data_IF_132558847349
#
_entry.id   IF_132558847349
#
_cell.length_a   1.000
_cell.length_b   1.000
_cell.length_c   1.000
_cell.angle_alpha   90.00
_cell.angle_beta   90.00
_cell.angle_gamma   90.00
#
_symmetry.space_group_name_H-M   'P 1'
#
loop_
_entity.id
_entity.type
_entity.pdbx_description
1 polymer ?
#
# COMPACT_ATOMS: atom_id res chain seq x y z
N UNK A 1 -37.50 22.29 35.83
CA UNK A 1 -37.47 22.43 34.59
C UNK A 1 -35.78 22.75 34.62
N UNK A 2 -34.79 22.61 35.32
CA UNK A 2 -33.59 22.74 35.41
C UNK A 2 -32.43 21.56 35.14
N UNK A 3 -33.28 20.22 35.50
CA UNK A 3 -32.31 19.23 35.40
C UNK A 3 -32.53 18.67 34.34
N UNK A 4 -33.60 18.86 33.15
CA UNK A 4 -33.64 18.22 31.81
C UNK A 4 -32.41 19.03 30.83
N UNK A 5 -32.71 19.80 30.81
CA UNK A 5 -31.70 20.76 30.36
C UNK A 5 -30.46 20.79 30.48
N UNK A 6 -29.92 20.52 31.59
CA UNK A 6 -28.05 19.54 31.77
C UNK A 6 -27.77 18.25 31.30
N UNK A 7 -29.07 17.33 30.42
CA UNK A 7 -28.78 16.28 30.01
C UNK A 7 -29.06 16.24 28.68
N UNK A 8 -29.26 18.12 28.12
CA UNK A 8 -29.36 17.77 26.75
C UNK A 8 -27.94 18.81 26.29
N UNK A 9 -27.15 19.21 27.62
CA UNK A 9 -26.02 19.75 26.70
C UNK A 9 -24.87 18.40 27.15
N UNK A 10 -25.69 17.22 27.65
CA UNK A 10 -24.21 16.42 27.62
C UNK A 10 -23.93 15.49 25.96
N UNK A 11 -24.71 16.10 25.17
CA UNK A 11 -24.22 15.58 24.29
C UNK A 11 -23.85 16.67 22.97
N UNK A 12 -22.85 17.80 23.77
CA UNK A 12 -21.86 18.39 23.20
C UNK A 12 -20.85 17.50 22.55
N UNK A 13 -21.29 17.84 21.66
CA UNK A 13 -19.58 17.36 20.34
C UNK A 13 -18.72 17.17 20.76
N UNK A 14 -18.87 15.56 21.18
CA UNK A 14 -17.61 14.50 21.66
C UNK A 14 -16.66 14.48 20.05
N UNK A 15 -16.03 15.10 20.03
CA UNK A 15 -15.23 14.76 17.82
C UNK A 15 -14.54 13.55 18.90
N UNK A 16 -15.60 12.55 18.38
CA UNK A 16 -15.13 10.85 18.55
C UNK A 16 -14.15 11.42 16.94
N UNK A 17 -13.12 10.88 16.82
CA UNK A 17 -12.73 10.13 16.02
C UNK A 17 -13.02 9.03 15.69
N UNK A 18 -12.89 8.28 14.62
CA UNK A 18 -12.73 7.14 14.28
C UNK A 18 -12.14 6.73 14.36
N UNK A 19 -11.37 6.10 15.58
CA UNK A 19 -10.11 5.17 15.44
C UNK A 19 -10.46 4.07 16.04
N UNK A 20 -9.81 2.68 15.06
CA UNK A 20 -9.95 1.58 15.18
C UNK A 20 -9.04 0.69 15.95
N UNK A 21 -9.48 0.52 17.15
CA UNK A 21 -7.98 -0.44 17.74
C UNK A 21 -8.76 -1.57 18.29
N UNK A 22 -7.92 -2.54 17.77
CA UNK A 22 -7.50 -3.55 17.66
C UNK A 22 -6.82 -4.11 18.74
N UNK A 23 -7.55 -4.66 19.63
CA UNK A 23 -6.93 -5.62 20.64
C UNK A 23 -6.10 -4.51 21.52
N UNK A 24 -7.15 -3.22 22.28
CA UNK A 24 -6.65 -2.16 22.66
C UNK A 24 -7.79 -1.44 22.88
N UNK A 25 -8.55 -0.47 23.82
CA UNK A 25 -9.54 0.57 24.12
C UNK A 25 -8.49 2.14 24.12
N UNK A 26 -7.68 1.84 24.04
CA UNK A 26 -6.93 3.09 23.81
C UNK A 26 -6.17 3.51 22.95
N UNK A 27 -6.27 3.38 21.35
CA UNK A 27 -5.76 3.37 20.19
C UNK A 27 -4.79 4.70 20.16
N UNK A 28 -3.70 4.60 19.89
CA UNK A 28 -2.33 5.57 19.94
C UNK A 28 -2.45 6.14 18.77
N UNK A 29 -3.41 6.02 17.74
CA UNK A 29 -3.44 6.05 16.32
C UNK A 29 -4.53 5.92 15.39
N UNK A 30 -5.15 6.15 14.95
CA UNK A 30 -6.46 6.27 14.03
C UNK A 30 -7.08 4.76 14.02
N UNK A 31 -5.68 4.04 13.45
CA UNK A 31 -5.51 2.36 12.89
C UNK A 31 -4.54 2.02 14.28
N UNK A 32 -4.54 1.29 15.60
CA UNK A 32 -3.62 0.77 16.08
C UNK A 32 -3.98 -0.91 16.04
N UNK A 33 -3.48 -1.60 15.66
CA UNK A 33 -3.47 -3.16 15.84
C UNK A 33 -2.83 -3.80 16.77
N UNK A 34 -2.73 -4.18 18.11
CA UNK A 34 -1.58 -4.49 19.00
C UNK A 34 -1.92 -6.43 18.39
N UNK A 35 -1.48 -7.01 17.30
CA UNK A 35 -1.71 -7.98 17.38
C UNK A 35 -1.09 -8.51 15.86
N UNK A 36 -1.25 -9.71 15.20
CA UNK A 36 -0.70 -10.04 14.01
C UNK A 36 -1.53 -9.62 13.28
N UNK A 37 -0.81 -8.42 11.83
CA UNK A 37 -1.67 -8.44 10.74
C UNK A 37 -0.77 -9.33 9.99
N UNK A 38 -2.10 -9.51 8.58
CA UNK A 38 -2.15 -10.27 7.51
C UNK A 38 -2.06 -9.62 6.56
N UNK A 39 -1.09 -9.70 5.51
CA UNK A 39 -1.58 -8.76 4.12
C UNK A 39 -1.80 -9.88 3.19
N UNK A 40 -2.63 -9.37 2.45
CA UNK A 40 -2.54 -10.30 0.66
C UNK A 40 -1.47 -10.50 -0.20
N UNK A 41 -0.99 -11.59 -0.07
CA UNK A 41 -0.17 -12.43 -0.25
C UNK A 41 -0.31 -12.58 -2.25
N UNK A 42 -0.13 -12.33 -2.87
CA UNK A 42 -0.16 -12.40 -4.35
C UNK A 42 0.75 -12.88 -5.29
N UNK A 43 1.01 -14.50 -5.46
CA UNK A 43 1.93 -14.85 -6.72
C UNK A 43 1.89 -14.42 -8.11
N UNK A 44 2.85 -13.80 -8.70
CA UNK A 44 2.47 -13.51 -9.69
C UNK A 44 3.30 -14.43 -11.00
N UNK A 45 3.42 -14.95 -12.63
CA UNK A 45 4.37 -15.90 -13.44
C UNK A 45 3.81 -14.98 -14.76
N UNK A 46 3.46 -14.23 -14.65
CA UNK A 46 2.94 -13.70 -15.90
C UNK A 46 2.72 -12.03 -15.64
N UNK A 47 2.40 -11.35 -17.23
CA UNK A 47 2.36 -9.73 -17.22
C UNK A 47 0.75 -9.68 -16.64
N UNK A 48 1.01 -8.86 -15.14
CA UNK A 48 0.03 -8.12 -14.48
C UNK A 48 -0.29 -6.70 -14.21
N UNK A 49 -1.56 -5.87 -14.54
CA UNK A 49 -1.89 -4.91 -13.64
C UNK A 49 -2.67 -5.05 -12.03
N UNK A 50 -1.74 -4.48 -11.21
CA UNK A 50 -2.27 -4.55 -9.83
C UNK A 50 -3.34 -3.57 -9.84
N UNK A 51 -4.22 -3.93 -8.65
CA UNK A 51 -5.63 -3.09 -8.04
C UNK A 51 -5.10 -3.21 -6.64
N UNK A 52 -6.62 -2.64 -6.26
CA UNK A 52 -6.67 -2.56 -4.97
C UNK A 52 -6.79 -4.20 -4.17
N UNK A 53 -6.60 -5.23 -4.54
CA UNK A 53 -6.89 -6.35 -4.20
C UNK A 53 -5.48 -6.65 -4.34
N UNK A 54 -4.24 -6.29 -4.27
CA UNK A 54 -2.78 -6.43 -4.19
C UNK A 54 -2.14 -5.51 -3.15
N UNK A 55 -0.95 -6.36 -2.83
CA UNK A 55 -0.36 -5.38 -1.45
C UNK A 55 0.94 -5.89 -1.47
N UNK A 56 1.02 -7.32 -1.07
CA UNK A 56 2.60 -8.14 -0.95
C UNK A 56 2.44 -8.92 -2.33
N UNK A 57 3.45 -8.66 -3.59
CA UNK A 57 3.35 -9.55 -4.50
C UNK A 57 4.81 -10.26 -4.41
N UNK A 58 4.85 -11.28 -5.47
CA UNK A 58 5.98 -12.13 -5.04
C UNK A 58 5.79 -12.52 -6.68
N UNK A 59 6.36 -12.07 -7.33
CA UNK A 59 6.95 -12.24 -8.85
C UNK A 59 8.18 -13.63 -8.48
N UNK A 60 7.39 -14.87 -9.54
CA UNK A 60 8.04 -16.34 -10.22
C UNK A 60 8.18 -16.56 -11.13
N UNK A 61 8.39 -15.59 -12.11
CA UNK A 61 7.88 -15.82 -13.96
C UNK A 61 9.28 -16.48 -13.79
N UNK A 62 8.86 -17.44 -15.34
CA UNK A 62 9.66 -18.23 -15.85
C UNK A 62 10.05 -17.71 -17.41
N UNK A 63 9.82 -15.96 -17.73
CA UNK A 63 10.38 -15.64 -18.60
C UNK A 63 10.27 -14.13 -18.33
N UNK A 64 11.26 -12.73 -19.06
CA UNK A 64 10.52 -11.32 -18.46
C UNK A 64 8.72 -11.24 -18.54
N UNK A 65 9.06 -10.54 -17.56
CA UNK A 65 7.26 -9.71 -17.08
C UNK A 65 7.01 -8.57 -16.85
N UNK A 66 6.48 -7.59 -17.02
CA UNK A 66 5.55 -6.44 -17.22
C UNK A 66 4.69 -6.66 -15.82
N UNK A 67 5.17 -5.63 -14.80
CA UNK A 67 3.76 -5.62 -13.36
C UNK A 67 3.58 -4.21 -14.12
N UNK A 68 2.37 -3.61 -14.07
CA UNK A 68 1.56 -2.26 -14.58
C UNK A 68 0.89 -1.87 -13.04
N UNK A 69 1.61 -0.67 -12.33
CA UNK A 69 1.16 -0.13 -11.50
C UNK A 69 -0.58 0.24 -11.91
N UNK A 70 -1.37 1.05 -10.72
CA UNK A 70 -2.46 1.69 -11.58
C UNK A 70 -2.26 2.85 -11.46
N UNK A 71 -3.23 3.42 -11.92
CA UNK A 71 -2.86 5.06 -11.79
C UNK A 71 -3.02 5.59 -10.14
N UNK A 72 -1.56 6.65 -10.43
CA UNK A 72 -1.56 6.79 -8.55
C UNK A 72 -2.13 8.04 -8.55
N UNK A 73 -3.15 8.40 -9.38
CA UNK A 73 -4.22 9.97 -9.32
C UNK A 73 -5.31 9.46 -8.13
N UNK A 74 -5.30 9.80 -7.17
CA UNK A 74 -6.59 9.55 -6.41
C UNK A 74 -6.09 8.23 -5.29
N UNK A 75 -5.02 7.56 -5.36
CA UNK A 75 -4.79 6.81 -4.30
C UNK A 75 -3.63 6.97 -3.64
N UNK A 76 -3.64 8.53 -3.08
CA UNK A 76 -2.09 8.54 -2.21
C UNK A 76 -2.53 7.58 -1.01
N UNK A 77 -1.04 7.57 -1.07
CA UNK A 77 -0.62 6.47 0.76
C UNK A 77 -0.99 4.72 0.32
N UNK A 78 -1.39 4.48 -1.00
CA UNK A 78 -1.15 2.86 -1.41
C UNK A 78 0.06 3.39 -2.12
N UNK A 79 0.07 1.29 -1.21
CA UNK A 79 1.77 1.24 -1.35
C UNK A 79 1.27 -0.55 -1.70
N UNK A 80 2.56 -0.91 -2.39
CA UNK A 80 2.60 -2.49 -2.80
C UNK A 80 4.44 -2.32 -2.80
N UNK A 81 4.97 -3.87 -2.10
CA UNK A 81 6.01 -4.18 -2.02
C UNK A 81 5.55 -5.36 -3.05
N UNK A 82 7.03 -5.48 -3.82
CA UNK A 82 6.82 -6.62 -5.11
C UNK A 82 8.49 -6.97 -5.12
N UNK A 83 8.67 -8.12 -4.92
CA UNK A 83 9.86 -9.11 -4.72
C UNK A 83 9.94 -10.15 -6.20
N UNK A 84 11.04 -9.68 -6.72
CA UNK A 84 11.34 -11.12 -7.68
C UNK A 84 12.10 -12.07 -7.49
N UNK A 85 11.88 -13.52 -7.57
CA UNK A 85 12.61 -14.31 -6.51
C UNK A 85 13.53 -15.62 -7.84
N UNK A 86 13.45 -14.44 -8.73
CA UNK A 86 14.10 -15.66 -10.27
C UNK A 86 14.93 -14.32 -10.49
N UNK A 87 15.80 -15.15 -11.73
CA UNK A 87 16.90 -14.83 -12.15
C UNK A 87 15.62 -14.08 -13.65
N UNK A 88 14.53 -14.04 -13.92
CA UNK A 88 13.92 -13.43 -14.95
C UNK A 88 13.74 -12.16 -14.48
N UNK A 89 13.22 -11.14 -15.59
CA UNK A 89 13.30 -9.74 -15.39
C UNK A 89 11.78 -9.62 -14.70
N UNK A 90 11.81 -8.44 -13.83
CA UNK A 90 10.80 -7.80 -14.02
C UNK A 90 10.57 -6.25 -13.62
N UNK A 91 9.91 -5.90 -15.45
CA UNK A 91 9.76 -4.61 -15.30
C UNK A 91 8.43 -4.12 -14.37
N UNK A 92 8.37 -3.00 -13.95
CA UNK A 92 7.80 -2.62 -13.05
C UNK A 92 7.23 -0.91 -14.04
N UNK A 93 6.05 -1.15 -14.67
CA UNK A 93 5.57 0.41 -15.35
C UNK A 93 4.50 0.83 -14.68
N UNK A 94 4.29 2.10 -15.20
CA UNK A 94 3.25 3.13 -15.14
C UNK A 94 2.31 3.53 -15.60
N UNK A 95 1.28 4.04 -16.10
CA UNK A 95 0.22 4.13 -16.62
C UNK A 95 0.07 5.91 -16.96
N UNK A 96 -0.33 6.56 -18.09
CA UNK A 96 -0.64 7.78 -18.00
C UNK A 96 0.66 8.53 -17.98
N UNK A 97 1.70 8.63 -18.74
CA UNK A 97 3.23 8.98 -18.10
C UNK A 97 3.28 9.73 -16.85
N UNK A 98 3.00 8.71 -15.68
CA UNK A 98 3.15 9.02 -14.57
C UNK A 98 4.36 8.46 -14.57
N UNK A 99 5.27 8.75 -13.00
CA UNK A 99 6.99 8.30 -12.75
C UNK A 99 6.62 7.57 -11.63
N UNK A 100 8.05 6.73 -11.29
CA UNK A 100 8.53 6.09 -10.45
C UNK A 100 9.73 7.20 -10.35
N UNK A 101 9.62 7.87 -9.19
CA UNK A 101 10.97 8.70 -8.86
C UNK A 101 11.66 9.29 -9.89
N UNK A 102 10.42 9.92 -11.15
CA UNK A 102 10.61 10.84 -11.84
C UNK A 102 11.29 9.46 -13.24
N UNK A 103 11.32 8.42 -13.29
CA UNK A 103 11.36 7.50 -14.54
C UNK A 103 10.20 6.73 -14.49
N UNK A 104 10.08 5.83 -15.81
CA UNK A 104 8.61 5.62 -16.58
C UNK A 104 8.87 4.11 -15.87
N UNK A 105 10.34 3.69 -15.54
CA UNK A 105 10.12 2.12 -15.57
C UNK A 105 10.91 1.71 -14.25
N UNK A 106 10.86 0.88 -13.61
CA UNK A 106 11.61 0.12 -12.30
C UNK A 106 12.02 -1.54 -12.65
N UNK A 107 13.08 -1.37 -12.85
CA UNK A 107 13.79 -3.02 -13.07
C UNK A 107 14.19 -3.64 -11.95
N UNK A 108 13.60 -4.97 -11.75
CA UNK A 108 14.38 -5.81 -10.51
C UNK A 108 14.86 -7.01 -11.52
N UNK A 109 15.77 -6.98 -11.98
CA UNK A 109 16.95 -7.57 -12.79
C UNK A 109 17.78 -8.93 -11.55
N UNK A 110 18.41 -8.55 -10.87
CA UNK A 110 18.68 -9.61 -9.92
C UNK A 110 17.48 -10.47 -8.98
N UNK A 111 17.87 -11.85 -8.83
CA UNK A 111 16.85 -12.64 -8.28
C UNK A 111 17.09 -12.22 -6.42
N UNK A 112 15.87 -12.41 -6.15
CA UNK A 112 15.71 -11.71 -4.69
C UNK A 112 15.49 -10.38 -4.55
N UNK A 113 16.02 -9.47 -5.74
CA UNK A 113 15.38 -8.23 -5.52
C UNK A 113 14.24 -7.82 -4.96
N UNK A 114 13.56 -6.47 -4.18
CA UNK A 114 12.83 -6.01 -4.13
C UNK A 114 12.69 -4.73 -3.61
N UNK A 115 10.83 -4.36 -4.20
CA UNK A 115 10.96 -2.52 -4.34
C UNK A 115 9.96 -2.68 -3.50
N UNK A 116 9.97 -1.43 -2.13
CA UNK A 116 8.44 -1.09 -1.34
C UNK A 116 8.48 0.35 -2.41
N UNK A 117 7.10 0.83 -2.85
CA UNK A 117 6.20 1.78 -3.44
C UNK A 117 4.95 2.26 -2.69
N UNK A 118 5.60 3.80 -3.33
CA UNK A 118 3.57 4.34 -2.45
C UNK A 118 3.29 5.58 -3.39
N UNK A 119 2.05 5.59 -3.90
CA UNK A 119 1.59 6.65 -4.70
C UNK A 119 1.88 7.70 -3.46
N UNK A 120 2.20 8.79 -4.03
CA UNK A 120 1.89 10.53 -3.35
C UNK A 120 0.98 10.90 -3.77
N UNK A 121 -0.27 10.16 -4.61
CA UNK A 121 -1.57 11.10 -5.55
C UNK A 121 -0.87 11.52 -6.73
N UNK A 122 -0.03 11.43 -7.09
CA UNK A 122 -0.14 12.02 -8.75
C UNK A 122 1.22 10.95 -9.48
N UNK A 123 2.05 10.79 -8.85
CA UNK A 123 3.38 9.72 -9.44
C UNK A 123 3.09 8.68 -8.05
N UNK A 124 4.39 7.84 -8.19
CA UNK A 124 5.00 6.30 -7.67
C UNK A 124 6.15 6.88 -6.89
N UNK A 125 6.23 6.46 -5.56
CA UNK A 125 7.70 7.17 -4.64
C UNK A 125 8.17 6.02 -4.15
N UNK A 126 9.95 5.54 -4.32
CA UNK A 126 10.32 4.24 -3.40
C UNK A 126 10.75 4.42 -2.48
N UNK A 127 10.17 3.91 -1.28
CA UNK A 127 10.44 4.23 0.02
C UNK A 127 11.43 2.94 0.71
N UNK A 128 11.44 1.54 -0.45
CA UNK A 128 12.66 0.89 0.11
C UNK A 128 13.29 -0.36 -0.93
N UNK A 129 14.15 -0.88 -1.12
CA UNK A 129 14.72 -1.18 -1.26
C UNK A 129 15.73 -2.20 -1.07
N UNK A 130 15.46 -4.00 -1.70
CA UNK A 130 16.70 -4.57 -1.12
C UNK A 130 16.82 -5.30 -2.77
N UNK A 131 18.61 -5.34 -2.53
CA UNK A 131 19.62 -5.74 -3.19
C UNK A 131 20.31 -6.18 -2.78
N UNK A 132 20.71 -8.12 -3.00
CA UNK A 132 21.52 -9.19 -2.67
C UNK A 132 22.44 -9.19 -2.54
#
# INVERSE_FOLDING_TARGET
MKIIIAFLLAFFSIGIQAQVGVNTATPNSTLDVRGSLANKVTKITTNTTLTINHSLIICIPTTDIIITLPTAIGISGRTYVIKNTTLKKVSIQTQLSQTIEGISNYDLITQNQSVEIVSDGNNWIVLNTYIP
#
